data_IF_746447080149
#
_entry.id   IF_746447080149
#
_cell.length_a   1.000
_cell.length_b   1.000
_cell.length_c   1.000
_cell.angle_alpha   90.00
_cell.angle_beta   90.00
_cell.angle_gamma   90.00
#
_symmetry.space_group_name_H-M   'P 1'
#
loop_
_entity.id
_entity.type
_entity.pdbx_description
1 polymer ?
#
# COMPACT_ATOMS: atom_id res chain seq x y z
N UNK A 1 13.41 -8.46 0.02
CA UNK A 1 12.39 -9.77 -0.95
C UNK A 1 13.42 -10.02 -1.66
N UNK A 2 14.39 -10.75 -1.41
CA UNK A 2 15.06 -11.46 -3.13
C UNK A 2 14.69 -12.04 -4.06
N UNK A 3 13.13 -12.07 -4.37
CA UNK A 3 12.85 -12.49 -5.45
C UNK A 3 12.68 -11.41 -6.42
N UNK A 4 13.29 -12.23 -7.91
CA UNK A 4 12.85 -11.29 -9.13
C UNK A 4 11.15 -10.56 -9.09
N UNK A 5 11.31 -9.08 -9.59
CA UNK A 5 10.23 -8.33 -9.78
C UNK A 5 10.66 -7.39 -10.79
N UNK A 6 9.96 -7.57 -11.80
CA UNK A 6 10.18 -6.54 -13.25
C UNK A 6 9.52 -5.45 -12.27
N UNK A 7 10.36 -4.20 -12.54
CA UNK A 7 9.92 -3.39 -11.65
C UNK A 7 9.21 -2.32 -12.72
N UNK A 8 9.01 -1.93 -14.08
CA UNK A 8 8.43 -1.70 -15.41
C UNK A 8 7.03 -2.42 -15.42
N UNK A 9 6.68 -3.35 -14.64
CA UNK A 9 5.19 -3.88 -14.89
C UNK A 9 4.51 -3.78 -13.44
N UNK A 10 4.96 -3.28 -12.53
CA UNK A 10 4.09 -2.54 -10.92
C UNK A 10 3.29 -1.89 -11.28
N UNK A 11 2.00 -2.10 -10.51
CA UNK A 11 0.62 -1.17 -10.52
C UNK A 11 0.91 -1.16 -9.15
N UNK A 12 0.69 -0.22 -8.97
CA UNK A 12 -0.39 0.66 -7.48
C UNK A 12 -1.03 1.21 -7.45
N UNK A 13 -2.48 0.93 -6.52
CA UNK A 13 -3.27 1.49 -6.42
C UNK A 13 -3.71 2.10 -5.06
N UNK A 14 -4.38 2.88 -4.53
CA UNK A 14 -5.13 3.34 -3.60
C UNK A 14 -6.35 3.06 -4.00
N UNK A 15 -7.66 2.56 -3.41
CA UNK A 15 -8.64 2.69 -4.05
C UNK A 15 -8.84 2.37 -5.56
N UNK A 16 -9.43 3.43 -6.18
CA UNK A 16 -9.57 3.03 -7.51
C UNK A 16 -8.55 3.96 -8.13
N UNK A 17 -7.76 4.99 -7.58
CA UNK A 17 -6.69 5.58 -8.49
C UNK A 17 -5.30 4.78 -8.32
N UNK A 18 -4.97 5.03 -9.50
CA UNK A 18 -3.33 4.54 -9.75
C UNK A 18 -2.37 4.97 -9.52
N UNK A 19 -0.95 4.87 -8.52
CA UNK A 19 -0.50 6.29 -7.81
C UNK A 19 1.02 5.67 -8.11
N UNK A 20 1.11 4.49 -8.74
CA UNK A 20 2.73 4.04 -9.32
C UNK A 20 2.11 3.32 -10.27
N UNK A 21 3.08 3.38 -11.56
CA UNK A 21 3.18 2.54 -12.89
C UNK A 21 4.38 2.66 -13.62
N UNK A 22 4.83 1.21 -13.68
CA UNK A 22 6.40 1.15 -14.06
C UNK A 22 7.56 0.92 -12.77
N UNK A 23 7.35 1.59 -11.46
CA UNK A 23 8.06 1.98 -10.34
C UNK A 23 8.34 3.66 -10.25
N UNK A 24 7.21 3.74 -11.24
CA UNK A 24 7.35 5.44 -11.46
C UNK A 24 5.93 5.79 -10.82
N UNK A 25 5.92 7.31 -9.86
CA UNK A 25 4.98 7.75 -9.72
C UNK A 25 3.86 8.16 -10.41
N UNK A 26 2.79 7.87 -10.82
CA UNK A 26 1.87 8.64 -11.47
C UNK A 26 1.42 9.74 -10.86
N UNK A 27 0.84 10.69 -12.07
CA UNK A 27 -0.42 11.74 -11.75
C UNK A 27 -1.38 11.37 -11.11
N UNK A 28 -1.38 11.78 -9.55
CA UNK A 28 -2.93 11.20 -9.02
C UNK A 28 -3.57 12.56 -8.35
N UNK A 29 -4.45 12.44 -7.47
CA UNK A 29 -4.92 13.67 -6.63
C UNK A 29 -4.86 13.00 -5.21
N UNK A 30 -3.55 13.41 -4.56
CA UNK A 30 -3.31 13.43 -3.15
C UNK A 30 -4.28 13.70 -2.11
N UNK A 31 -5.33 14.18 -2.55
CA UNK A 31 -6.38 14.47 -1.56
C UNK A 31 -7.87 13.54 -1.97
N UNK A 32 -7.88 13.06 -2.81
CA UNK A 32 -8.56 12.10 -3.20
C UNK A 32 -8.13 10.19 -2.44
N UNK A 33 -6.60 10.48 -2.96
CA UNK A 33 -5.91 8.94 -1.90
C UNK A 33 -5.93 9.57 -0.80
N UNK A 34 -5.41 10.56 0.25
CA UNK A 34 -5.26 10.51 1.30
C UNK A 34 -7.07 10.07 2.08
N UNK A 35 -8.06 10.79 1.53
CA UNK A 35 -9.77 10.93 1.83
C UNK A 35 -10.23 9.16 1.82
N UNK A 36 -9.17 8.43 0.73
CA UNK A 36 -9.91 6.78 0.52
C UNK A 36 -8.75 5.90 1.70
N UNK A 37 -7.52 6.64 2.39
CA UNK A 37 -6.70 6.11 2.91
C UNK A 37 -7.52 6.30 4.34
N UNK A 38 -8.25 7.55 4.46
CA UNK A 38 -8.61 7.97 5.87
C UNK A 38 -10.14 7.04 6.18
N UNK A 39 -10.64 6.13 5.20
CA UNK A 39 -11.68 5.50 5.60
C UNK A 39 -11.17 4.60 6.54
N UNK A 40 -12.66 3.71 7.57
CA UNK A 40 -12.46 2.89 8.13
C UNK A 40 -11.21 1.26 7.31
N UNK A 41 -11.67 1.29 5.95
CA UNK A 41 -11.43 0.10 5.14
C UNK A 41 -11.36 0.88 4.65
N UNK A 42 -9.92 0.61 3.83
CA UNK A 42 -9.59 1.09 2.75
C UNK A 42 -8.44 0.28 1.91
N UNK A 43 -9.11 -0.23 0.59
CA UNK A 43 -8.03 -1.51 -0.18
C UNK A 43 -6.54 -0.03 -0.79
N UNK A 44 -5.71 -1.70 -1.11
CA UNK A 44 -4.65 -0.73 -1.16
C UNK A 44 -4.03 -1.92 -2.30
N UNK A 45 -4.09 -2.07 -3.66
CA UNK A 45 -3.59 -3.04 -4.69
C UNK A 45 -2.63 -3.10 -5.44
N UNK A 46 -1.33 -4.09 -5.07
CA UNK A 46 -0.08 -4.30 -6.11
C UNK A 46 0.06 -5.10 -6.77
N UNK A 47 -0.07 -5.29 -8.05
CA UNK A 47 -0.29 -6.16 -9.41
C UNK A 47 1.84 -5.86 -9.94
N UNK A 48 2.12 -7.21 -9.37
CA UNK A 48 3.30 -6.94 -10.14
C UNK A 48 3.41 -7.44 -11.62
N UNK A 49 2.65 -8.27 -12.36
CA UNK A 49 2.63 -8.55 -13.43
C UNK A 49 4.04 -9.49 -13.76
N UNK A 50 3.68 -10.35 -12.94
CA UNK A 50 4.46 -11.48 -13.29
C UNK A 50 4.06 -13.21 -13.15
N UNK A 51 2.18 -12.79 -13.06
CA UNK A 51 2.12 -14.58 -13.15
C UNK A 51 -0.06 -14.35 -12.85
N UNK A 52 -0.55 -15.01 -12.36
CA UNK A 52 -1.97 -14.99 -12.13
C UNK A 52 -2.24 -15.11 -10.57
N UNK A 53 -1.01 -15.36 -9.80
CA UNK A 53 -1.20 -15.54 -8.40
C UNK A 53 -1.84 -14.23 -7.48
N UNK A 54 -2.44 -14.18 -6.78
CA UNK A 54 -2.86 -13.00 -6.27
C UNK A 54 -2.96 -13.75 -4.66
N UNK A 55 -2.52 -12.82 -3.47
CA UNK A 55 -2.87 -12.84 -2.10
C UNK A 55 -3.47 -11.59 -1.37
N UNK A 56 -4.53 -12.09 -1.14
CA UNK A 56 -5.07 -10.65 0.04
C UNK A 56 -4.76 -10.89 1.17
N UNK A 57 -4.34 -9.48 2.02
CA UNK A 57 -3.68 -9.79 3.29
C UNK A 57 -4.47 -7.88 3.92
N UNK A 58 -4.99 -8.14 5.17
CA UNK A 58 -5.74 -7.17 6.14
C UNK A 58 -4.65 -6.94 7.17
N UNK A 59 -4.20 -5.45 7.03
CA UNK A 59 -3.49 -4.75 7.77
C UNK A 59 -3.86 -3.70 8.26
N UNK A 60 -3.50 -3.40 9.32
CA UNK A 60 -3.74 -1.92 10.28
C UNK A 60 -2.59 -0.64 10.03
N UNK A 61 -2.73 0.52 9.63
CA UNK A 61 -1.84 1.97 9.85
C UNK A 61 -1.22 1.27 11.37
N UNK A 62 0.18 2.04 11.31
CA UNK A 62 1.21 2.04 12.54
C UNK A 62 0.98 3.61 12.94
N UNK A 63 -0.57 3.63 13.86
CA UNK A 63 -0.62 4.47 14.66
C UNK A 63 0.60 5.28 15.73
N UNK A 64 0.72 6.32 16.04
CA UNK A 64 1.16 6.94 17.12
C UNK A 64 1.06 6.52 18.26
N UNK A 65 -0.47 6.25 18.49
CA UNK A 65 -1.00 5.56 19.66
C UNK A 65 -0.38 3.81 20.04
N UNK A 66 -0.60 3.17 18.43
CA UNK A 66 0.57 1.77 18.66
C UNK A 66 2.17 2.04 19.23
N UNK A 67 2.49 2.98 18.77
CA UNK A 67 3.49 3.16 19.24
C UNK A 67 3.93 3.60 20.39
N UNK A 68 3.14 4.20 21.14
CA UNK A 68 2.70 4.35 22.59
C UNK A 68 2.47 3.23 23.46
N UNK A 69 1.70 2.81 23.01
CA UNK A 69 1.18 1.52 23.54
C UNK A 69 2.24 -0.15 23.75
N UNK A 70 3.04 -0.19 22.87
CA UNK A 70 3.84 -1.03 22.44
C UNK A 70 5.47 -0.08 23.50
N UNK A 71 5.58 1.32 23.33
CA UNK A 71 6.81 2.00 24.04
C UNK A 71 6.57 2.12 25.43
N UNK A 72 5.42 1.31 26.09
CA UNK A 72 5.49 1.65 27.18
C UNK A 72 6.32 -0.21 27.51
N UNK A 73 6.39 -1.13 27.00
CA UNK A 73 6.56 -2.05 27.62
C UNK A 73 8.40 -2.22 26.93
N UNK A 74 9.07 -2.22 28.08
CA UNK A 74 10.66 -2.34 27.97
C UNK A 74 11.19 -3.63 27.05
N UNK A 75 11.49 -3.84 26.28
CA UNK A 75 11.89 -5.29 25.32
C UNK A 75 13.47 -4.60 25.68
#
# INVERSE_FOLDING_TARGET
SGVPVNPEKIKIHIGDQMVCRGAVACTFDQNAAHEELSKPECRVSVQLGTGKASIDFLTTDLSAEYVRVNAEYST
#
